data_IF_026407533488
#
_entry.id   IF_026407533488
#
_cell.length_a   1.000
_cell.length_b   1.000
_cell.length_c   1.000
_cell.angle_alpha   90.00
_cell.angle_beta   90.00
_cell.angle_gamma   90.00
#
_symmetry.space_group_name_H-M   'P 1'
#
loop_
_entity.id
_entity.type
_entity.pdbx_description
1 polymer ?
#
# COMPACT_ATOMS: atom_id res chain seq x y z
N UNK A 1 14.83 -1.47 -6.00
CA UNK A 1 13.92 -1.51 -7.07
C UNK A 1 13.36 -2.68 -7.68
N UNK A 2 11.87 -3.26 -7.52
CA UNK A 2 11.65 -4.44 -7.71
C UNK A 2 11.14 -4.80 -8.89
N UNK A 3 11.82 -4.01 -10.36
CA UNK A 3 12.22 -4.34 -11.67
C UNK A 3 13.80 -4.42 -11.98
N UNK A 4 14.06 -5.45 -13.05
CA UNK A 4 15.54 -4.80 -13.53
C UNK A 4 15.23 -5.00 -15.36
N UNK A 5 15.88 -4.55 -15.91
CA UNK A 5 16.24 -4.57 -17.55
C UNK A 5 17.11 -5.86 -17.88
N UNK A 6 16.57 -6.51 -18.60
CA UNK A 6 17.36 -7.59 -19.35
C UNK A 6 17.60 -7.48 -20.76
N UNK A 7 18.74 -7.59 -21.90
CA UNK A 7 18.30 -7.79 -22.70
C UNK A 7 18.47 -9.44 -23.06
N UNK A 8 16.92 -9.25 -23.85
CA UNK A 8 16.87 -10.63 -24.38
C UNK A 8 16.86 -10.62 -26.28
N UNK A 9 17.55 -10.93 -26.95
CA UNK A 9 17.60 -10.68 -28.68
C UNK A 9 17.65 -9.48 -29.07
N UNK A 10 18.56 -8.56 -28.61
CA UNK A 10 18.91 -7.18 -28.30
C UNK A 10 17.32 -6.25 -28.36
N UNK A 11 16.64 -6.65 -27.48
CA UNK A 11 15.06 -6.28 -27.04
C UNK A 11 15.92 -5.69 -25.18
N UNK A 12 15.52 -4.76 -24.76
CA UNK A 12 15.59 -4.71 -23.59
C UNK A 12 14.23 -5.13 -22.94
N UNK A 13 13.86 -6.01 -21.59
CA UNK A 13 12.85 -6.37 -21.09
C UNK A 13 12.87 -5.98 -19.84
N UNK A 14 11.91 -5.55 -19.56
CA UNK A 14 11.85 -5.57 -18.01
C UNK A 14 11.16 -6.82 -17.42
N UNK A 15 11.97 -7.02 -16.40
CA UNK A 15 11.87 -7.77 -15.83
C UNK A 15 11.63 -7.87 -13.92
N UNK A 16 9.91 -8.44 -13.77
CA UNK A 16 10.13 -8.53 -12.43
C UNK A 16 11.48 -9.76 -11.63
N UNK A 17 11.50 -9.44 -10.03
CA UNK A 17 12.55 -9.78 -9.52
C UNK A 17 12.10 -10.81 -9.11
N UNK A 18 12.80 -11.92 -9.09
CA UNK A 18 12.73 -13.51 -8.16
C UNK A 18 11.93 -13.33 -7.13
N UNK A 19 12.25 -12.39 -6.12
CA UNK A 19 12.05 -12.18 -4.52
C UNK A 19 10.42 -11.69 -4.22
N UNK A 20 10.19 -10.57 -5.91
CA UNK A 20 9.14 -10.45 -5.36
C UNK A 20 7.89 -11.17 -6.44
N UNK A 21 8.09 -11.74 -6.92
CA UNK A 21 7.45 -13.04 -7.69
C UNK A 21 6.83 -13.54 -6.81
N UNK A 22 8.05 -14.17 -6.22
CA UNK A 22 8.04 -14.84 -4.69
C UNK A 22 7.03 -14.06 -3.95
N UNK A 23 6.72 -13.38 -3.20
CA UNK A 23 6.08 -12.65 -2.53
C UNK A 23 4.85 -12.48 -3.44
N UNK A 24 4.76 -12.33 -4.52
CA UNK A 24 3.48 -12.35 -4.95
C UNK A 24 2.47 -13.17 -5.25
N UNK A 25 3.34 -14.59 -5.56
CA UNK A 25 2.63 -15.55 -5.47
C UNK A 25 2.22 -16.24 -4.44
N UNK A 26 2.89 -15.40 -2.74
CA UNK A 26 2.47 -15.81 -1.43
C UNK A 26 0.98 -15.22 -1.19
N UNK A 27 1.41 -14.04 -1.86
CA UNK A 27 -0.14 -13.40 -1.69
C UNK A 27 -1.61 -13.68 -2.57
N UNK A 28 -1.38 -14.19 -3.55
CA UNK A 28 -1.83 -14.47 -4.40
C UNK A 28 -2.76 -16.24 -3.84
N UNK A 29 -1.87 -16.81 -3.39
CA UNK A 29 -2.11 -18.04 -2.61
C UNK A 29 -2.87 -17.91 -1.21
N UNK A 30 -2.73 -16.69 -0.51
CA UNK A 30 -3.07 -16.39 0.37
C UNK A 30 -4.30 -15.96 0.37
N UNK A 31 -4.54 -14.75 -0.60
CA UNK A 31 -6.05 -14.35 -0.94
C UNK A 31 -7.15 -15.08 -1.44
N UNK A 32 -6.14 -16.16 -2.29
CA UNK A 32 -7.75 -17.35 -2.92
C UNK A 32 -8.02 -18.06 -1.92
N UNK A 33 -7.11 -18.79 -0.96
CA UNK A 33 -7.59 -19.23 -0.09
C UNK A 33 -8.58 -18.78 1.05
N UNK A 34 -8.41 -17.32 1.18
CA UNK A 34 -9.62 -17.06 2.25
C UNK A 34 -10.44 -16.79 1.05
N UNK A 35 -10.30 -16.37 0.03
CA UNK A 35 -12.05 -16.35 -1.24
C UNK A 35 -12.61 -17.59 -1.13
N UNK A 36 -12.21 -18.19 -0.92
CA UNK A 36 -12.80 -19.82 -0.85
C UNK A 36 -14.35 -20.12 0.39
N UNK A 37 -13.39 -19.18 1.34
CA UNK A 37 -14.26 -18.94 2.60
C UNK A 37 -15.36 -18.20 2.96
N UNK A 38 -16.12 -18.51 3.36
CA UNK A 38 -17.60 -17.31 3.71
C UNK A 38 -16.93 -16.78 4.96
N UNK A 39 -16.58 -17.30 5.58
CA UNK A 39 -16.19 -16.69 6.84
C UNK A 39 -15.48 -15.13 7.08
N UNK A 40 -14.81 -14.76 5.73
CA UNK A 40 -13.93 -13.91 5.53
C UNK A 40 -14.64 -12.43 5.11
N UNK A 41 -14.44 -11.37 5.40
CA UNK A 41 -14.72 -10.13 5.05
C UNK A 41 -13.36 -9.84 4.32
N UNK A 42 -13.41 -9.05 2.83
CA UNK A 42 -12.22 -8.66 2.44
C UNK A 42 -12.41 -6.73 2.60
N UNK A 43 -11.44 -6.42 3.28
CA UNK A 43 -11.48 -5.03 3.43
C UNK A 43 -10.46 -4.11 2.56
N UNK A 44 -10.56 -3.20 1.54
CA UNK A 44 -9.30 -2.46 1.12
C UNK A 44 -9.30 -1.13 1.64
N UNK A 45 -8.06 -0.61 1.74
CA UNK A 45 -7.91 0.57 2.25
C UNK A 45 -6.47 0.86 1.67
N UNK A 46 -6.45 2.31 1.54
CA UNK A 46 -5.00 2.79 0.77
C UNK A 46 -5.17 4.87 1.01
N UNK A 47 -3.69 5.44 1.02
CA UNK A 47 -4.32 6.42 0.64
C UNK A 47 -3.97 7.36 -0.42
N UNK A 48 -4.85 8.39 -0.53
CA UNK A 48 -4.45 9.25 -1.87
C UNK A 48 -4.56 10.67 -1.48
N UNK A 49 -4.35 11.78 -2.91
CA UNK A 49 -4.40 12.75 -2.48
C UNK A 49 -5.32 13.76 -3.28
N UNK A 50 -5.54 14.55 -3.08
CA UNK A 50 -6.31 15.82 -4.06
C UNK A 50 -6.13 16.97 -4.00
N UNK A 51 -5.84 18.00 -4.47
CA UNK A 51 -5.38 19.49 -4.82
C UNK A 51 -6.76 20.06 -4.52
N UNK A 52 -7.01 21.11 -3.53
CA UNK A 52 -8.18 22.16 -3.71
C UNK A 52 -8.92 22.61 -4.45
N UNK A 53 -8.16 22.77 -5.67
CA UNK A 53 -9.13 23.51 -7.11
C UNK A 53 -8.65 21.91 -7.80
N UNK A 54 -8.97 20.85 -7.66
CA UNK A 54 -8.61 20.05 -8.86
C UNK A 54 -7.63 19.66 -9.49
N UNK A 55 -7.61 18.74 -9.98
CA UNK A 55 -6.20 18.03 -10.89
C UNK A 55 -6.73 18.61 -12.39
N UNK A 56 -5.65 18.71 -13.50
CA UNK A 56 -6.13 19.13 -14.66
C UNK A 56 -6.69 17.34 -15.29
N UNK A 57 -7.89 17.27 -15.77
CA UNK A 57 -8.72 16.06 -16.60
C UNK A 57 -8.98 15.91 -18.16
N UNK A 58 -8.10 15.03 -18.44
CA UNK A 58 -7.87 15.13 -19.98
C UNK A 58 -9.14 15.39 -20.85
N UNK A 59 -9.22 16.33 -21.45
CA UNK A 59 -10.13 17.11 -22.36
C UNK A 59 -9.92 17.24 -23.52
N UNK A 60 -10.75 16.68 -24.69
CA UNK A 60 -10.29 16.75 -26.43
C UNK A 60 -10.85 18.52 -26.18
N UNK A 61 -9.48 18.90 -27.48
CA UNK A 61 -9.42 19.98 -27.47
C UNK A 61 -9.53 20.20 -29.27
N UNK A 62 -10.54 21.23 -29.42
CA UNK A 62 -10.14 21.35 -30.98
C UNK A 62 -9.14 22.55 -32.04
N UNK A 63 -8.35 22.04 -32.20
CA UNK A 63 -7.67 22.88 -32.70
C UNK A 63 -8.04 24.43 -33.49
N UNK A 64 -9.19 24.82 -34.31
CA UNK A 64 -9.86 25.61 -34.39
C UNK A 64 -10.40 26.61 -33.49
N UNK A 65 -10.52 26.11 -32.02
CA UNK A 65 -10.94 27.15 -31.47
C UNK A 65 -9.66 26.76 -29.61
N UNK A 66 -8.57 27.42 -30.12
CA UNK A 66 -8.02 27.65 -28.80
C UNK A 66 -8.25 28.15 -27.41
N UNK A 67 -9.30 29.09 -27.63
CA UNK A 67 -10.03 29.76 -26.44
C UNK A 67 -11.24 29.17 -25.88
N UNK A 68 -12.22 28.18 -26.30
CA UNK A 68 -12.58 26.84 -25.69
C UNK A 68 -11.88 26.26 -24.97
N UNK A 69 -10.85 26.28 -25.05
CA UNK A 69 -9.45 25.40 -23.88
C UNK A 69 -10.24 25.85 -22.21
N UNK A 70 -10.64 24.59 -21.66
CA UNK A 70 -11.14 24.97 -20.20
C UNK A 70 -9.58 25.37 -19.70
N UNK A 71 -9.99 26.60 -18.69
CA UNK A 71 -9.06 27.88 -18.39
C UNK A 71 -8.04 26.83 -17.61
N UNK A 72 -6.74 26.65 -17.87
CA UNK A 72 -5.72 26.20 -16.67
C UNK A 72 -5.96 26.78 -15.50
N UNK A 73 -6.62 25.74 -14.65
CA UNK A 73 -6.59 26.36 -13.17
C UNK A 73 -5.79 27.18 -12.08
N UNK A 74 -6.44 28.48 -11.47
CA UNK A 74 -5.17 28.70 -11.31
C UNK A 74 -4.75 28.54 -9.88
N UNK A 75 -3.55 27.76 -10.11
CA UNK A 75 -2.91 26.91 -9.44
C UNK A 75 -3.70 25.81 -8.87
N UNK A 76 -2.86 24.99 -8.32
CA UNK A 76 -3.86 23.88 -7.79
C UNK A 76 -4.10 23.94 -6.05
N UNK A 77 -4.06 24.56 -5.40
CA UNK A 77 -4.84 25.37 -4.18
C UNK A 77 -3.69 24.51 -3.10
N UNK A 78 -4.58 24.22 -1.86
CA UNK A 78 -3.97 23.01 -0.85
C UNK A 78 -3.73 21.82 -1.37
N UNK A 79 -3.10 20.41 -0.94
CA UNK A 79 -2.85 19.61 -1.04
C UNK A 79 -3.95 18.69 0.09
N UNK A 80 -4.58 17.79 -0.22
CA UNK A 80 -5.39 16.90 1.30
C UNK A 80 -4.91 15.49 0.77
N UNK A 81 -4.41 14.89 2.04
CA UNK A 81 -4.45 13.38 1.72
C UNK A 81 -5.10 12.77 2.68
N UNK A 82 -6.28 12.20 1.89
CA UNK A 82 -7.16 11.04 2.33
C UNK A 82 -7.16 9.62 2.24
N UNK A 83 -7.39 9.21 3.75
CA UNK A 83 -7.21 7.56 3.92
C UNK A 83 -8.82 7.32 4.46
N UNK A 84 -9.08 5.89 3.51
CA UNK A 84 -10.43 5.25 3.87
C UNK A 84 -10.22 3.73 3.92
N UNK A 85 -11.34 3.04 4.13
CA UNK A 85 -11.22 1.74 3.53
C UNK A 85 -13.17 1.22 3.32
N UNK A 86 -12.90 0.25 2.34
CA UNK A 86 -14.36 -0.19 1.91
C UNK A 86 -14.10 -1.82 1.44
N UNK A 87 -15.19 -2.26 1.74
CA UNK A 87 -15.76 -3.58 0.93
C UNK A 87 -16.11 -3.41 -0.38
N UNK A 88 -16.74 -4.80 -0.58
CA UNK A 88 -17.20 -5.06 -2.17
C UNK A 88 -18.99 -4.71 -2.08
N UNK A 89 -18.90 -4.11 -0.47
CA UNK A 89 -20.50 -3.36 -0.86
C UNK A 89 -20.59 -1.93 -0.64
N UNK A 90 -19.26 -1.22 -0.43
CA UNK A 90 -19.15 0.19 -0.58
C UNK A 90 -17.97 0.75 0.56
N UNK A 91 -17.93 1.63 0.78
CA UNK A 91 -17.19 2.07 1.84
C UNK A 91 -17.68 2.17 3.37
N UNK A 92 -16.55 1.96 4.38
CA UNK A 92 -16.80 1.63 5.91
C UNK A 92 -17.42 2.85 6.00
N UNK A 93 -18.48 3.34 6.75
CA UNK A 93 -19.28 4.25 7.39
C UNK A 93 -17.97 4.68 8.55
N UNK A 94 -17.92 6.21 8.50
CA UNK A 94 -17.03 6.60 9.25
C UNK A 94 -15.56 6.77 9.58
N UNK A 95 -15.21 6.03 8.76
CA UNK A 95 -13.75 5.46 8.06
C UNK A 95 -13.28 6.41 7.32
N UNK A 96 -13.63 7.91 7.03
CA UNK A 96 -13.53 9.13 5.97
C UNK A 96 -12.02 10.15 6.59
N UNK A 97 -10.72 10.00 6.37
CA UNK A 97 -10.02 10.49 7.31
C UNK A 97 -9.09 11.58 6.33
N UNK A 98 -9.55 12.92 6.19
CA UNK A 98 -9.14 14.28 5.35
C UNK A 98 -8.31 15.02 6.06
N UNK A 99 -6.62 15.08 5.52
CA UNK A 99 -6.19 15.65 6.09
C UNK A 99 -5.40 16.88 5.39
N UNK A 100 -5.38 18.12 5.76
CA UNK A 100 -4.88 19.55 5.17
C UNK A 100 -3.77 19.82 5.44
N UNK A 101 -3.11 20.41 4.53
CA UNK A 101 -1.96 21.35 5.27
C UNK A 101 -1.92 22.54 5.72
N UNK A 102 -2.22 22.08 6.94
CA UNK A 102 -2.16 24.07 7.69
C UNK A 102 -1.02 24.77 7.10
N UNK A 103 -1.21 26.16 7.04
CA UNK A 103 -0.35 26.74 7.03
C UNK A 103 0.27 27.86 8.13
N UNK A 104 0.37 27.15 9.40
CA UNK A 104 0.84 28.00 10.19
C UNK A 104 2.49 27.30 10.65
N UNK A 105 2.49 26.24 9.90
CA UNK A 105 4.29 25.70 10.53
C UNK A 105 4.62 25.38 9.01
N UNK A 106 5.70 26.23 8.25
CA UNK A 106 6.60 25.46 6.98
C UNK A 106 6.84 24.20 7.35
N UNK A 107 5.96 23.30 7.54
CA UNK A 107 6.34 22.04 7.88
C UNK A 107 5.85 20.62 6.66
N UNK A 108 6.24 20.75 5.55
CA UNK A 108 5.47 20.08 4.20
C UNK A 108 5.75 18.65 4.94
N UNK A 109 6.08 18.53 5.96
CA UNK A 109 6.33 16.46 6.71
C UNK A 109 4.81 16.32 7.49
N UNK A 110 4.16 17.06 7.42
CA UNK A 110 2.79 16.62 8.45
C UNK A 110 1.73 16.02 7.33
N UNK A 111 2.85 15.10 6.76
CA UNK A 111 1.78 14.21 5.64
C UNK A 111 1.81 12.96 7.00
N UNK A 112 0.54 11.99 5.99
CA UNK A 112 0.28 10.78 6.76
C UNK A 112 1.87 9.69 7.28
N UNK A 113 1.76 9.68 8.66
CA UNK A 113 2.93 8.87 9.67
C UNK A 113 2.20 8.14 10.73
N UNK A 114 3.05 7.47 10.85
CA UNK A 114 2.99 6.01 11.76
C UNK A 114 1.96 6.24 12.67
N UNK A 115 1.39 7.26 13.72
CA UNK A 115 0.63 7.91 14.81
C UNK A 115 -0.46 8.04 14.23
N UNK A 116 -0.23 8.70 12.99
CA UNK A 116 -1.56 9.19 12.68
C UNK A 116 -2.59 8.22 11.99
N UNK A 117 -1.74 6.74 11.17
CA UNK A 117 -2.29 5.87 11.11
C UNK A 117 -2.86 4.84 11.90
N UNK A 118 -2.10 4.73 12.51
CA UNK A 118 -2.58 3.85 14.30
C UNK A 118 -3.74 4.62 14.75
N UNK A 119 -3.47 6.01 15.06
CA UNK A 119 -4.92 6.17 15.29
C UNK A 119 -6.21 6.36 14.50
N UNK A 120 -6.21 6.46 13.36
CA UNK A 120 -7.19 5.68 12.61
C UNK A 120 -7.37 5.07 12.47
N UNK A 121 -6.27 3.88 13.09
CA UNK A 121 -6.96 1.87 13.24
C UNK A 121 -7.71 2.23 14.38
N UNK A 122 -7.20 2.56 15.17
CA UNK A 122 -7.96 2.23 16.45
C UNK A 122 -9.25 2.97 16.79
N UNK A 123 -9.11 4.11 15.83
CA UNK A 123 -10.24 5.12 16.22
C UNK A 123 -11.73 5.04 15.34
N UNK A 124 -11.49 4.54 14.13
CA UNK A 124 -12.17 4.46 13.05
C UNK A 124 -12.55 3.27 12.17
N UNK A 125 -11.26 2.77 12.08
CA UNK A 125 -11.09 0.99 11.55
C UNK A 125 -11.84 0.06 12.29
N UNK A 126 -11.19 -0.20 13.12
CA UNK A 126 -11.64 -0.72 13.85
C UNK A 126 -12.97 -1.26 14.69
N UNK A 127 -13.65 0.19 14.87
CA UNK A 127 -15.13 0.10 15.23
C UNK A 127 -15.78 -0.15 14.03
N UNK A 128 -15.75 0.21 13.13
CA UNK A 128 -16.30 0.07 11.99
C UNK A 128 -16.02 -1.83 11.69
N UNK A 129 -14.77 -1.87 11.50
CA UNK A 129 -14.56 -3.52 11.53
C UNK A 129 -15.03 -4.51 12.36
N UNK A 130 -15.22 -4.57 13.64
CA UNK A 130 -16.22 -5.00 14.77
C UNK A 130 -18.22 -4.58 14.16
N UNK A 131 -18.36 -3.71 13.20
CA UNK A 131 -19.87 -4.07 12.65
C UNK A 131 -19.89 -5.29 11.88
N UNK A 132 -19.19 -6.05 11.31
CA UNK A 132 -19.29 -6.60 10.21
C UNK A 132 -18.98 -7.64 11.43
N UNK A 133 -19.89 -8.65 10.93
CA UNK A 133 -19.92 -10.14 11.71
C UNK A 133 -19.07 -11.30 11.54
N UNK A 134 -17.99 -10.56 10.94
CA UNK A 134 -16.88 -11.92 10.14
C UNK A 134 -15.75 -11.26 10.22
N UNK A 135 -14.71 -12.30 10.18
CA UNK A 135 -12.89 -11.99 10.14
C UNK A 135 -13.02 -10.84 9.21
N UNK A 136 -12.16 -10.26 9.34
CA UNK A 136 -11.92 -8.94 8.52
C UNK A 136 -10.33 -9.34 7.84
N UNK A 137 -10.56 -9.49 6.51
CA UNK A 137 -9.00 -9.76 5.84
C UNK A 137 -8.48 -8.13 5.22
N UNK A 138 -7.99 -7.47 5.78
CA UNK A 138 -7.19 -5.97 5.63
C UNK A 138 -6.44 -6.43 4.45
N UNK A 139 -6.49 -5.94 3.09
CA UNK A 139 -5.69 -5.85 2.62
C UNK A 139 -4.83 -4.41 2.69
N UNK A 140 -3.50 -4.04 2.49
CA UNK A 140 -2.46 -2.91 3.20
C UNK A 140 -1.23 -3.03 2.08
N UNK A 141 -0.65 -1.97 2.07
CA UNK A 141 0.42 -1.87 0.90
C UNK A 141 1.91 -2.08 1.65
N UNK A 142 2.95 -1.76 1.69
CA UNK A 142 3.86 -1.80 2.70
C UNK A 142 5.03 -0.29 2.83
N UNK A 143 3.59 0.66 2.73
CA UNK A 143 4.62 2.01 3.23
C UNK A 143 5.20 1.92 4.45
N UNK A 144 6.16 2.54 4.64
CA UNK A 144 7.08 2.88 5.60
C UNK A 144 6.44 2.96 7.36
N UNK A 145 5.23 4.05 7.14
CA UNK A 145 4.71 4.05 8.13
C UNK A 145 3.35 3.04 8.56
N UNK A 146 3.00 2.10 8.04
CA UNK A 146 2.32 1.33 7.47
C UNK A 146 3.09 -0.12 8.52
N UNK A 147 4.44 -0.13 8.27
CA UNK A 147 5.15 -1.21 8.45
C UNK A 147 6.66 -0.70 9.49
N UNK A 148 6.09 -0.20 10.61
CA UNK A 148 7.23 0.35 11.82
C UNK A 148 6.83 -1.31 12.51
N UNK A 149 8.30 -1.30 12.46
CA UNK A 149 8.63 -3.22 13.47
C UNK A 149 8.56 -3.24 14.68
N UNK A 150 7.62 -4.05 15.41
CA UNK A 150 7.21 -3.86 16.91
C UNK A 150 9.32 -4.27 17.38
N UNK A 151 9.85 -5.39 16.97
CA UNK A 151 11.08 -5.64 17.30
C UNK A 151 12.11 -5.12 16.16
N UNK A 152 12.52 -4.29 15.97
CA UNK A 152 13.75 -4.05 15.20
C UNK A 152 14.60 -5.12 15.20
N UNK A 153 14.80 -5.56 13.85
CA UNK A 153 15.98 -6.58 13.88
C UNK A 153 17.30 -5.69 14.17
N UNK A 154 18.21 -6.45 14.88
CA UNK A 154 19.47 -5.97 14.90
C UNK A 154 20.33 -5.45 13.10
N UNK A 155 21.22 -4.81 12.64
CA UNK A 155 21.71 -4.55 11.84
C UNK A 155 23.09 -4.65 11.87
N UNK A 156 23.85 -4.39 10.66
CA UNK A 156 25.76 -4.67 11.67
C UNK A 156 26.21 -3.20 12.12
N UNK A 157 25.12 -2.32 11.67
CA UNK A 157 25.88 -1.30 12.53
C UNK A 157 25.28 -1.68 14.31
N UNK A 158 24.08 -2.29 14.60
CA UNK A 158 23.69 -2.47 15.84
C UNK A 158 24.89 -2.85 16.84
N UNK A 159 24.72 -2.50 18.43
CA UNK A 159 25.82 -2.17 18.91
C UNK A 159 25.64 -4.00 19.53
N UNK A 160 27.17 -4.47 20.28
CA UNK A 160 27.61 -5.71 20.53
C UNK A 160 26.52 -6.40 21.27
N UNK A 161 26.18 -5.10 22.75
CA UNK A 161 25.40 -6.05 23.62
C UNK A 161 23.97 -5.68 23.44
N UNK A 162 23.39 -5.02 21.98
CA UNK A 162 21.61 -5.36 21.77
C UNK A 162 21.68 -6.32 20.62
N UNK A 163 22.63 -6.95 20.09
CA UNK A 163 22.92 -8.25 19.43
C UNK A 163 22.89 -9.29 20.37
N UNK A 164 23.71 -9.18 21.10
CA UNK A 164 23.34 -10.45 22.63
C UNK A 164 22.20 -10.58 23.59
N UNK A 165 22.00 -9.15 23.77
CA UNK A 165 20.08 -9.54 24.19
C UNK A 165 19.03 -10.02 23.15
N UNK A 166 19.80 -9.33 22.08
CA UNK A 166 18.40 -10.43 20.52
C UNK A 166 18.40 -11.52 20.74
N UNK A 167 19.89 -12.31 20.54
CA UNK A 167 20.18 -13.45 20.38
C UNK A 167 19.91 -14.49 21.53
N UNK A 168 19.77 -13.64 22.88
CA UNK A 168 19.39 -14.27 24.29
C UNK A 168 17.66 -14.44 24.29
N UNK A 169 16.97 -13.55 24.04
CA UNK A 169 15.59 -12.93 23.90
C UNK A 169 15.16 -14.04 22.73
N UNK A 170 15.29 -14.39 21.97
CA UNK A 170 15.69 -15.82 20.23
C UNK A 170 15.89 -17.17 20.95
N UNK A 171 16.16 -17.55 21.99
CA UNK A 171 17.04 -18.65 22.51
C UNK A 171 17.80 -19.11 21.20
N UNK A 172 18.65 -18.03 20.67
CA UNK A 172 19.32 -18.66 19.73
C UNK A 172 20.88 -18.74 20.60
N UNK A 173 21.58 -19.89 20.32
CA UNK A 173 23.10 -20.03 21.04
C UNK A 173 24.03 -19.32 20.18
N UNK A 174 24.87 -18.72 20.95
CA UNK A 174 26.19 -18.35 20.70
C UNK A 174 27.30 -17.93 21.54
N UNK A 175 29.00 -17.93 21.01
CA UNK A 175 29.80 -17.84 22.07
C UNK A 175 29.87 -16.80 22.78
N UNK A 176 30.16 -17.63 24.30
CA UNK A 176 29.81 -16.00 24.81
C UNK A 176 31.58 -15.32 24.46
N UNK A 177 32.35 -15.43 23.98
CA UNK A 177 33.59 -14.22 23.85
C UNK A 177 33.37 -14.29 21.89
N UNK A 178 32.06 -14.26 21.70
CA UNK A 178 32.27 -14.11 20.01
C UNK A 178 32.51 -12.95 19.96
N UNK A 179 33.03 -12.21 18.37
CA UNK A 179 33.32 -11.08 18.37
C UNK A 179 31.73 -10.40 17.73
N UNK A 180 31.41 -8.95 17.43
CA UNK A 180 30.34 -8.29 17.16
C UNK A 180 30.34 -8.93 15.63
N UNK A 181 31.39 -8.89 14.78
CA UNK A 181 31.43 -9.93 13.50
C UNK A 181 31.03 -10.94 13.67
N UNK A 182 31.15 -12.42 14.37
CA UNK A 182 30.55 -13.78 14.62
C UNK A 182 29.21 -13.50 14.80
N UNK A 183 28.62 -12.37 16.13
CA UNK A 183 27.20 -12.49 16.19
C UNK A 183 26.32 -11.65 15.16
N UNK A 184 26.79 -11.06 14.43
CA UNK A 184 26.68 -10.17 12.86
C UNK A 184 25.89 -11.64 12.13
N UNK A 185 27.00 -12.36 11.82
CA UNK A 185 26.88 -13.35 10.88
C UNK A 185 25.78 -14.59 11.42
N UNK A 186 25.81 -15.04 12.50
CA UNK A 186 24.67 -15.96 13.18
C UNK A 186 23.53 -15.05 13.17
N UNK A 187 23.45 -13.29 13.33
CA UNK A 187 22.12 -13.27 13.45
C UNK A 187 21.89 -13.06 12.24
N UNK A 188 22.35 -12.69 10.89
CA UNK A 188 22.39 -12.36 9.45
C UNK A 188 21.69 -14.21 8.93
N UNK A 189 22.27 -14.93 9.16
CA UNK A 189 21.97 -15.92 8.79
C UNK A 189 20.67 -16.92 9.05
N UNK A 190 19.78 -16.42 10.34
CA UNK A 190 18.80 -16.28 11.16
C UNK A 190 17.62 -15.34 10.37
N UNK A 191 17.90 -14.41 10.76
CA UNK A 191 17.44 -13.53 9.85
C UNK A 191 16.71 -13.39 8.64
N UNK A 192 17.03 -14.08 8.01
CA UNK A 192 15.90 -14.39 6.80
C UNK A 192 14.71 -15.55 7.03
N UNK A 193 15.03 -16.51 8.09
CA UNK A 193 14.07 -17.29 8.64
C UNK A 193 12.79 -16.38 9.76
N UNK A 194 13.37 -15.44 10.18
CA UNK A 194 12.31 -14.92 11.04
C UNK A 194 11.26 -13.86 10.50
N UNK A 195 10.17 -13.71 10.50
CA UNK A 195 9.18 -13.33 10.23
C UNK A 195 8.74 -11.89 11.40
N UNK A 196 9.41 -10.77 9.95
CA UNK A 196 8.87 -9.58 10.40
C UNK A 196 7.52 -9.67 10.80
N UNK A 197 7.50 -9.01 12.60
CA UNK A 197 6.04 -8.83 13.32
C UNK A 197 5.90 -6.73 12.93
N UNK A 198 4.85 -5.93 12.30
CA UNK A 198 4.46 -4.66 12.23
C UNK A 198 3.90 -4.91 13.71
N UNK A 199 3.68 -3.30 14.42
CA UNK A 199 3.23 -3.20 15.01
C UNK A 199 1.22 -2.98 14.21
N UNK A 200 1.34 -2.55 13.69
CA UNK A 200 -0.40 -2.38 13.07
C UNK A 200 -0.68 -3.77 12.66
N UNK A 201 -0.10 -5.07 11.92
CA UNK A 201 -0.25 -6.31 11.73
C UNK A 201 -0.63 -6.85 13.39
N UNK A 202 -0.08 -6.79 14.25
CA UNK A 202 -0.26 -7.01 15.65
C UNK A 202 -1.33 -6.31 16.17
N UNK A 203 -1.55 -5.27 16.25
CA UNK A 203 -3.18 -4.84 16.67
C UNK A 203 -4.04 -5.00 16.05
N UNK A 204 -3.98 -5.28 14.60
CA UNK A 204 -5.37 -5.98 13.67
C UNK A 204 -5.56 -7.01 14.51
N UNK A 205 -4.26 -8.26 14.55
CA UNK A 205 -4.52 -9.98 15.14
C UNK A 205 -4.72 -9.96 16.53
N UNK A 206 -4.67 -8.86 17.29
CA UNK A 206 -5.00 -9.01 18.61
C UNK A 206 -6.58 -8.71 18.31
N UNK A 207 -7.32 -7.91 17.53
CA UNK A 207 -8.70 -8.01 17.29
C UNK A 207 -9.13 -8.93 16.51
N UNK A 208 -8.84 -9.99 16.45
CA UNK A 208 -9.45 -10.99 15.89
C UNK A 208 -9.22 -11.00 13.76
N UNK A 209 -8.32 -9.96 13.38
CA UNK A 209 -8.33 -9.99 12.01
C UNK A 209 -7.29 -10.08 11.91
N UNK A 210 -7.38 -10.20 10.41
CA UNK A 210 -6.23 -10.59 9.16
C UNK A 210 -5.67 -9.42 8.67
N UNK A 211 -4.49 -9.18 8.53
CA UNK A 211 -3.35 -8.41 7.62
C UNK A 211 -3.05 -9.42 6.24
N UNK A 212 -3.33 -8.61 5.13
CA UNK A 212 -2.97 -9.10 4.03
C UNK A 212 -2.22 -7.73 3.17
N UNK A 213 -0.61 -8.38 3.31
CA UNK A 213 -0.01 -7.25 2.86
C UNK A 213 0.39 -7.66 1.66
N UNK A 214 0.25 -6.49 0.58
CA UNK A 214 0.14 -6.66 -1.21
C UNK A 214 1.78 -6.73 -1.21
N UNK A 215 1.81 -7.57 -2.29
CA UNK A 215 3.19 -7.36 -3.28
C UNK A 215 3.90 -6.12 -3.47
N UNK A 216 4.75 -5.94 -3.16
CA UNK A 216 5.79 -4.90 -3.68
C UNK A 216 5.64 -4.17 -5.25
N UNK A 217 5.10 -3.13 -5.74
CA UNK A 217 4.84 -2.58 -7.27
C UNK A 217 3.23 -3.01 -7.71
N UNK A 218 2.83 -4.16 -6.78
CA UNK A 218 1.18 -4.81 -7.54
C UNK A 218 -0.18 -4.06 -6.41
N UNK A 219 -0.27 -2.98 -7.08
CA UNK A 219 -1.51 -1.98 -6.14
C UNK A 219 -2.92 -2.68 -7.53
N UNK A 220 -2.68 -2.76 -8.56
CA UNK A 220 -3.66 -3.47 -9.26
C UNK A 220 -4.39 -4.73 -8.82
N UNK A 221 -3.77 -5.22 -7.77
CA UNK A 221 -4.59 -6.22 -6.82
C UNK A 221 -5.75 -5.73 -5.31
N UNK A 222 -5.84 -3.66 -5.47
CA UNK A 222 -6.42 -3.47 -4.61
C UNK A 222 -7.37 -2.27 -5.35
N UNK A 223 -8.87 -2.52 -4.93
CA UNK A 223 -9.89 -2.38 -5.58
C UNK A 223 -10.40 -0.31 -5.25
N UNK A 224 -9.60 -0.38 -4.48
CA UNK A 224 -9.68 1.04 -4.23
C UNK A 224 -9.28 2.19 -5.04
N UNK A 225 -8.16 1.87 -5.64
CA UNK A 225 -6.80 2.31 -6.65
C UNK A 225 -8.00 2.61 -7.73
N UNK A 226 -9.22 1.97 -7.79
CA UNK A 226 -10.17 2.30 -8.79
C UNK A 226 -10.95 3.14 -8.54
N UNK A 227 -11.53 2.79 -7.37
CA UNK A 227 -12.53 3.96 -6.68
C UNK A 227 -11.83 5.36 -7.09
N UNK A 228 -10.54 5.65 -6.40
CA UNK A 228 -9.66 6.90 -6.37
C UNK A 228 -9.20 7.17 -7.85
N UNK A 229 -9.51 6.65 -8.55
CA UNK A 229 -9.60 6.81 -10.14
C UNK A 229 -10.32 7.71 -10.39
N UNK A 230 -11.88 6.88 -10.30
CA UNK A 230 -13.15 7.35 -10.24
C UNK A 230 -12.95 9.14 -9.40
N UNK A 231 -13.43 8.59 -8.31
CA UNK A 231 -13.68 9.66 -7.19
C UNK A 231 -12.89 10.82 -7.74
N UNK A 232 -11.43 10.64 -7.62
CA UNK A 232 -10.43 12.11 -8.53
C UNK A 232 -10.86 12.95 -9.36
N UNK A 233 -11.38 12.33 -10.68
CA UNK A 233 -12.14 12.41 -11.55
C UNK A 233 -13.28 12.57 -11.41
N UNK A 234 -14.46 12.58 -10.81
CA UNK A 234 -15.35 13.46 -10.64
C UNK A 234 -15.56 14.50 -9.40
N UNK A 235 -14.16 14.60 -8.49
CA UNK A 235 -14.13 16.07 -7.98
C UNK A 235 -13.48 16.59 -8.78
N UNK A 236 -12.28 16.62 -9.93
CA UNK A 236 -12.16 17.14 -10.69
C UNK A 236 -12.45 18.09 -11.38
N UNK A 237 -13.98 17.34 -12.05
CA UNK A 237 -14.77 17.61 -13.13
C UNK A 237 -15.88 18.41 -12.42
N UNK A 238 -16.32 18.70 -10.81
CA UNK A 238 -16.88 19.06 -10.21
C UNK A 238 -16.87 20.28 -9.17
N UNK A 239 -15.67 20.28 -8.88
CA UNK A 239 -14.90 21.52 -8.03
C UNK A 239 -14.89 22.43 -8.49
N UNK A 240 -16.37 23.66 -7.97
CA UNK A 240 -16.15 24.76 -8.67
C UNK A 240 -15.21 26.06 -8.45
N UNK A 241 -14.56 26.82 -9.23
CA UNK A 241 -13.41 27.52 -9.18
C UNK A 241 -13.49 28.53 -8.54
N UNK A 242 -14.48 28.89 -7.81
CA UNK A 242 -15.20 30.36 -6.89
C UNK A 242 -14.59 30.58 -5.84
N UNK A 243 -14.78 31.94 -5.53
CA UNK A 243 -14.17 33.03 -3.79
C UNK A 243 -15.22 32.38 -2.54
N UNK A 244 -14.68 31.89 -1.68
CA UNK A 244 -15.51 31.46 -0.67
C UNK A 244 -14.29 30.52 0.29
N UNK A 245 -14.68 30.07 1.93
CA UNK A 245 -14.25 29.30 2.46
C UNK A 245 -13.94 27.55 1.46
N UNK A 246 -12.42 27.64 1.28
CA UNK A 246 -12.25 26.61 -0.12
C UNK A 246 -12.27 25.19 0.54
N UNK A 247 -11.89 25.18 2.12
CA UNK A 247 -11.42 24.12 2.68
C UNK A 247 -13.07 23.13 2.75
N UNK A 248 -14.37 24.20 3.57
CA UNK A 248 -15.71 23.85 3.29
C UNK A 248 -16.53 22.86 2.03
N UNK A 249 -16.12 23.73 1.09
CA UNK A 249 -16.15 23.47 -0.21
C UNK A 249 -15.85 22.05 -0.87
N UNK A 250 -14.51 22.03 -0.51
CA UNK A 250 -13.60 20.65 -0.42
C UNK A 250 -14.22 19.22 -0.12
N UNK A 251 -14.52 19.57 1.11
CA UNK A 251 -14.76 18.35 1.61
C UNK A 251 -16.43 17.69 0.88
N UNK A 252 -17.06 19.25 1.42
CA UNK A 252 -18.63 18.77 0.56
C UNK A 252 -18.57 18.52 -0.36
N UNK A 253 -17.36 18.51 -1.81
CA UNK A 253 -17.65 18.05 -2.80
C UNK A 253 -16.99 16.78 -2.98
N UNK A 254 -15.92 16.44 -1.97
CA UNK A 254 -15.05 15.00 -1.48
C UNK A 254 -16.22 14.31 -1.13
N UNK A 255 -16.94 14.38 -0.57
CA UNK A 255 -18.30 13.59 0.18
C UNK A 255 -19.40 13.15 -0.90
N UNK A 256 -19.44 14.76 -1.84
CA UNK A 256 -20.69 14.01 -2.86
C UNK A 256 -19.76 13.16 -3.91
N UNK A 257 -18.34 13.49 -3.69
CA UNK A 257 -17.56 12.45 -4.91
C UNK A 257 -17.41 10.80 -4.61
N UNK A 258 -17.36 10.74 -3.41
CA UNK A 258 -17.75 9.59 -2.43
C UNK A 258 -18.83 8.76 -2.43
N UNK A 259 -20.00 9.38 -2.83
CA UNK A 259 -21.20 9.10 -2.71
C UNK A 259 -21.76 9.11 -3.91
N UNK A 260 -20.83 9.11 -4.94
CA UNK A 260 -21.29 8.93 -6.30
C UNK A 260 -20.32 7.68 -6.74
N UNK A 261 -19.55 6.88 -6.35
CA UNK A 261 -19.14 5.94 -5.94
C UNK A 261 -19.94 4.77 -5.70
N UNK A 262 -20.57 4.18 -6.12
CA UNK A 262 -21.94 3.31 -5.84
C UNK A 262 -21.34 1.80 -5.33
N UNK A 263 -22.39 1.62 -4.45
CA UNK A 263 -22.13 0.15 -3.98
C UNK A 263 -22.05 -1.28 -5.06
N UNK A 264 -22.48 -0.79 -6.53
CA UNK A 264 -22.30 -1.99 -7.19
C UNK A 264 -21.27 -1.56 -8.27
N UNK A 265 -20.42 -0.15 -7.89
CA UNK A 265 -19.35 0.16 -8.95
C UNK A 265 -17.73 -0.09 -8.10
N UNK A 266 -18.49 -0.52 -6.58
CA UNK A 266 -17.40 -1.19 -5.32
C UNK A 266 -17.28 -2.77 -5.85
N UNK A 267 -18.35 -3.28 -5.85
CA UNK A 267 -18.54 -4.66 -5.94
C UNK A 267 -17.88 -4.91 -7.73
N UNK A 268 -18.16 -4.27 -8.97
CA UNK A 268 -17.59 -4.11 -9.90
C UNK A 268 -15.64 -4.03 -9.84
N UNK A 269 -15.57 -3.46 -9.29
CA UNK A 269 -13.58 -3.07 -8.85
C UNK A 269 -13.59 -4.43 -8.20
N UNK A 270 -13.51 -5.02 -6.90
CA UNK A 270 -13.63 -5.77 -6.38
C UNK A 270 -13.42 -7.55 -7.38
N UNK A 271 -14.66 -7.46 -7.87
CA UNK A 271 -14.53 -8.70 -9.17
C UNK A 271 -13.86 -8.07 -10.26
N UNK A 272 -12.77 -7.19 -10.41
CA UNK A 272 -12.12 -7.29 -11.68
C UNK A 272 -10.87 -7.20 -10.98
N UNK A 273 -10.37 -6.58 -9.90
CA UNK A 273 -9.12 -7.35 -9.39
C UNK A 273 -8.54 -8.94 -8.80
N UNK A 274 -10.58 -8.92 -8.41
CA UNK A 274 -10.00 -10.95 -7.80
C UNK A 274 -10.04 -11.49 -9.29
N UNK A 275 -10.86 -11.15 -10.90
CA UNK A 275 -10.26 -11.72 -11.82
C UNK A 275 -8.70 -11.89 -12.51
N UNK A 276 -8.04 -10.90 -11.64
CA UNK A 276 -7.06 -10.36 -12.80
C UNK A 276 -5.96 -11.47 -11.47
N UNK A 277 -6.20 -11.26 -10.34
CA UNK A 277 -5.48 -12.18 -8.89
C UNK A 277 -5.55 -13.79 -9.48
N UNK A 278 -6.49 -14.13 -9.99
CA UNK A 278 -7.04 -15.58 -10.59
C UNK A 278 -6.04 -16.10 -11.85
N UNK A 279 -6.00 -14.76 -12.57
CA UNK A 279 -5.66 -14.85 -14.05
C UNK A 279 -3.80 -14.88 -14.33
N UNK A 280 -3.52 -14.74 -12.44
CA UNK A 280 -2.15 -14.42 -12.98
C UNK A 280 -1.67 -15.34 -11.90
N UNK A 281 -2.59 -15.94 -10.99
CA UNK A 281 -2.09 -17.48 -10.38
C UNK A 281 -2.62 -18.32 -11.44
N UNK A 282 -2.81 -18.60 -12.57
CA UNK A 282 -3.12 -19.30 -13.39
C UNK A 282 -1.77 -19.36 -14.12
N UNK A 283 -1.33 -17.70 -14.99
CA UNK A 283 -0.19 -17.52 -15.70
C UNK A 283 1.04 -18.38 -14.67
N UNK A 284 1.17 -18.29 -13.58
CA UNK A 284 2.27 -18.52 -12.52
C UNK A 284 2.32 -20.18 -12.18
N UNK A 285 0.77 -20.70 -11.74
CA UNK A 285 0.81 -21.73 -11.26
C UNK A 285 0.42 -22.71 -11.97
N UNK A 286 0.02 -22.40 -13.36
CA UNK A 286 -0.72 -23.59 -13.93
C UNK A 286 -2.31 -23.80 -13.33
N UNK A 287 -2.90 -25.11 -13.60
CA UNK A 287 -3.73 -25.64 -13.09
C UNK A 287 -3.38 -26.28 -11.58
N UNK A 288 -2.73 -26.38 -11.14
CA UNK A 288 -2.12 -26.60 -9.67
C UNK A 288 -2.65 -26.18 -8.75
N UNK A 289 -3.69 -27.56 -8.12
CA UNK A 289 -4.28 -26.72 -6.63
C UNK A 289 -3.49 -26.08 -5.70
N UNK A 290 -4.27 -25.23 -4.91
CA UNK A 290 -3.88 -23.81 -4.39
C UNK A 290 -3.29 -24.97 -2.57
N UNK A 291 -3.82 -25.69 -2.78
CA UNK A 291 -3.10 -26.18 -1.45
C UNK A 291 -1.46 -27.49 -1.34
N UNK A 292 -1.66 -28.04 -3.00
CA UNK A 292 -0.31 -28.60 -3.48
C UNK A 292 0.75 -27.86 -3.97
N UNK A 293 1.26 -27.16 -3.05
CA UNK A 293 2.16 -25.85 -3.44
C UNK A 293 3.73 -26.48 -2.55
N UNK A 294 4.77 -26.82 -2.85
CA UNK A 294 5.70 -27.21 -2.05
C UNK A 294 6.51 -25.47 -1.70
N UNK A 295 7.21 -25.40 -0.43
CA UNK A 295 7.32 -24.10 0.03
C UNK A 295 8.48 -23.40 -1.18
N UNK A 296 8.63 -22.28 -1.45
CA UNK A 296 9.18 -21.41 -2.38
C UNK A 296 10.75 -21.34 -1.86
N UNK A 297 11.38 -21.94 -2.57
CA UNK A 297 12.46 -22.22 -2.11
C UNK A 297 13.34 -20.88 -3.32
N UNK A 298 13.68 -19.28 -2.50
CA UNK A 298 14.50 -18.92 -3.36
C UNK A 298 15.71 -18.85 -3.06
N UNK A 299 16.83 -19.40 -4.04
CA UNK A 299 18.00 -19.19 -3.91
C UNK A 299 18.53 -18.16 -4.22
N UNK A 300 18.40 -17.21 -3.61
CA UNK A 300 19.87 -15.81 -3.39
C UNK A 300 21.08 -16.23 -3.93
N UNK A 301 21.45 -15.80 -4.95
CA UNK A 301 23.10 -16.12 -5.32
C UNK A 301 23.28 -14.74 -4.79
N UNK A 302 24.58 -15.18 -4.00
CA UNK A 302 25.59 -14.45 -2.69
C UNK A 302 25.90 -13.02 -3.28
N UNK A 303 25.48 -12.33 -4.21
CA UNK A 303 26.05 -10.91 -4.41
C UNK A 303 24.94 -9.76 -4.81
N UNK A 304 25.41 -8.77 -3.59
CA UNK A 304 24.30 -7.23 -3.68
C UNK A 304 23.25 -7.60 -2.99
N UNK A 305 22.97 -7.79 -1.74
CA UNK A 305 22.27 -7.35 -0.78
C UNK A 305 22.68 -6.04 -0.32
N UNK A 306 22.40 -4.68 -1.51
CA UNK A 306 22.23 -3.82 -0.64
C UNK A 306 20.66 -3.16 -0.50
N UNK A 307 20.07 -3.75 0.72
CA UNK A 307 19.16 -3.25 1.11
C UNK A 307 19.40 -2.20 1.57
N UNK A 308 18.93 -0.81 0.37
CA UNK A 308 18.92 0.27 0.48
C UNK A 308 17.86 0.50 1.58
N UNK A 309 17.76 1.20 3.25
CA UNK A 309 17.22 1.95 3.55
C UNK A 309 16.77 3.24 2.88
N UNK A 310 14.83 2.50 2.41
CA UNK A 310 14.14 3.52 1.63
C UNK A 310 13.79 4.69 2.61
N UNK A 311 15.02 5.81 2.88
CA UNK A 311 15.42 6.76 3.39
C UNK A 311 14.55 7.84 2.07
N UNK A 312 14.04 8.42 1.62
CA UNK A 312 13.70 9.90 0.95
C UNK A 312 14.53 9.66 -0.42
N UNK A 313 13.50 9.64 -1.71
CA UNK A 313 13.84 9.80 -2.50
C UNK A 313 12.31 10.11 -3.82
N UNK A 314 11.73 11.23 -4.09
CA UNK A 314 10.68 11.74 -4.85
C UNK A 314 10.29 11.38 -5.63
N UNK A 315 9.41 10.38 -5.96
CA UNK A 315 8.50 10.33 -7.36
C UNK A 315 8.42 11.59 -8.13
N UNK A 316 9.29 11.40 -9.02
CA UNK A 316 9.00 12.48 -9.94
C UNK A 316 8.82 11.39 -11.03
N UNK A 317 7.70 10.78 -11.58
CA UNK A 317 7.42 10.23 -12.74
C UNK A 317 5.96 11.08 -13.50
N UNK A 318 6.70 12.41 -14.64
CA UNK A 318 6.23 12.32 -15.68
C UNK A 318 7.35 12.93 -16.59
N UNK A 319 8.09 11.99 -17.48
CA UNK A 319 8.41 12.45 -18.89
C UNK A 319 7.99 12.51 -19.68
N UNK A 320 7.04 12.79 -20.46
CA UNK A 320 6.40 12.89 -21.83
C UNK A 320 7.76 13.10 -22.68
N UNK A 321 8.96 12.18 -23.67
CA UNK A 321 8.98 12.67 -24.56
C UNK A 321 8.53 13.00 -25.59
N UNK A 322 8.95 14.25 -26.40
CA UNK A 322 8.26 15.34 -27.17
C UNK A 322 7.20 15.52 -27.36
#
# INVERSE_FOLDING_TARGET
MGYKWKKFNNREILIEQPHIIAKRIKFLKKYLQYLQSDNYIFVFLDETWIYENGSPVKTWVNESDPLGVPQRLKGEGRRFTILHAGTARGFLKDCDLMLGSDTEHRDYHKNMNAKIFTEWIEKQLLPALNSLDKTCVIVLDNAPYHSEQLRKLPVASTKKRDMTQWLQENNIPYPPDSLKSDLWAIIRDKKQFIEKTYAVDDLIHKRGHIVLRLPPYNCQYNPIELAWGFIKTYYSKHIPSASGPKLEKTRQMWSRALENFTPDMWANSVRHCEELIREDWKKLMGNLPIDDIPPIIIQLSAESDSEDDWGSEHFESDSETE
#
